data_IF_506463165158
#
_entry.id   IF_506463165158
#
_cell.length_a   1.000
_cell.length_b   1.000
_cell.length_c   1.000
_cell.angle_alpha   90.00
_cell.angle_beta   90.00
_cell.angle_gamma   90.00
#
_symmetry.space_group_name_H-M   'P 1'
#
loop_
_entity.id
_entity.type
_entity.pdbx_description
1 polymer ?
#
# COMPACT_ATOMS: atom_id res chain seq x y z
N UNK A 1 13.78 -25.38 15.43
CA UNK A 1 14.99 -24.25 15.43
C UNK A 1 15.07 -23.82 16.59
N UNK A 2 16.36 -24.53 17.99
CA UNK A 2 16.02 -23.97 19.28
C UNK A 2 16.47 -22.97 19.76
N UNK A 3 16.22 -22.12 20.47
CA UNK A 3 16.79 -21.07 21.33
C UNK A 3 18.19 -21.00 21.19
N UNK A 4 19.24 -21.84 21.75
CA UNK A 4 20.26 -21.80 21.73
C UNK A 4 20.80 -22.16 20.32
N UNK A 5 20.65 -22.40 19.76
CA UNK A 5 21.02 -21.92 18.26
C UNK A 5 21.41 -20.55 17.56
N UNK A 6 20.42 -19.70 17.95
CA UNK A 6 20.84 -18.11 17.76
C UNK A 6 21.86 -17.60 18.07
N UNK A 7 22.49 -18.28 19.64
CA UNK A 7 23.76 -17.24 19.91
C UNK A 7 24.60 -18.00 20.14
N UNK A 8 24.78 -19.44 18.93
CA UNK A 8 26.29 -19.94 18.68
C UNK A 8 26.91 -19.04 17.03
N UNK A 9 27.89 -17.97 17.52
CA UNK A 9 28.48 -17.73 16.18
C UNK A 9 28.69 -18.49 15.48
N UNK A 10 28.57 -17.91 14.30
CA UNK A 10 29.00 -18.87 12.82
C UNK A 10 29.64 -17.96 11.72
N UNK A 11 30.86 -17.76 11.90
CA UNK A 11 31.74 -16.41 11.66
C UNK A 11 31.93 -17.22 9.58
N UNK A 12 31.69 -18.52 9.37
CA UNK A 12 31.89 -18.72 7.50
C UNK A 12 30.73 -18.16 7.33
N UNK A 13 29.23 -17.88 7.65
CA UNK A 13 28.28 -17.45 7.12
C UNK A 13 28.31 -15.66 7.01
N UNK A 14 29.04 -15.40 7.34
CA UNK A 14 30.02 -13.72 7.17
C UNK A 14 30.29 -14.04 5.83
N UNK A 15 31.58 -14.35 5.55
CA UNK A 15 32.19 -14.89 4.05
C UNK A 15 31.34 -15.36 3.13
N UNK A 16 30.00 -16.00 3.30
CA UNK A 16 29.37 -16.36 2.03
C UNK A 16 28.38 -14.88 1.84
N UNK A 17 27.76 -14.68 2.97
CA UNK A 17 27.13 -13.38 2.91
C UNK A 17 28.11 -12.18 2.32
N UNK A 18 29.03 -11.83 2.69
CA UNK A 18 29.50 -10.83 1.78
C UNK A 18 30.43 -11.16 0.76
N UNK A 19 31.06 -12.20 0.55
CA UNK A 19 32.11 -12.14 -0.45
C UNK A 19 31.14 -13.12 -1.74
N UNK A 20 30.50 -14.21 -1.63
CA UNK A 20 30.07 -15.11 -2.50
C UNK A 20 28.47 -14.41 -3.02
N UNK A 21 28.03 -13.94 -1.96
CA UNK A 21 26.77 -13.20 -2.07
C UNK A 21 27.07 -11.95 -1.73
N UNK A 22 27.85 -10.67 -2.80
CA UNK A 22 27.87 -9.86 -2.57
C UNK A 22 27.07 -8.85 -2.99
N UNK A 23 26.18 -8.89 -4.06
CA UNK A 23 25.15 -8.51 -4.82
C UNK A 23 23.73 -8.23 -3.61
N UNK A 24 23.41 -7.04 -3.19
CA UNK A 24 22.52 -6.64 -2.32
C UNK A 24 21.61 -6.12 -3.25
N UNK A 25 19.75 -6.18 -3.06
CA UNK A 25 19.21 -5.35 -3.41
C UNK A 25 19.15 -3.95 -2.43
N UNK A 26 18.71 -2.63 -2.90
CA UNK A 26 18.55 -1.30 -2.09
C UNK A 26 17.39 -1.46 -1.72
N UNK A 27 16.11 -2.00 -2.05
CA UNK A 27 14.91 -1.76 -1.37
C UNK A 27 14.62 -2.40 -0.36
N UNK A 28 15.63 -3.97 -0.16
CA UNK A 28 15.12 -4.90 0.88
C UNK A 28 16.49 -5.52 1.56
N UNK A 29 17.54 -5.03 1.29
CA UNK A 29 18.39 -5.56 1.42
C UNK A 29 18.63 -7.25 0.88
N UNK A 30 18.05 -8.16 0.37
CA UNK A 30 18.27 -9.14 0.02
C UNK A 30 19.21 -9.16 -1.08
N UNK A 31 20.03 -10.77 -1.13
CA UNK A 31 21.45 -10.89 -1.17
C UNK A 31 21.55 -11.77 -2.40
N UNK A 32 22.04 -11.88 -3.48
CA UNK A 32 22.72 -12.67 -4.65
C UNK A 32 23.56 -12.86 -4.70
N UNK A 33 24.29 -13.73 -5.70
CA UNK A 33 25.41 -14.19 -5.73
C UNK A 33 26.00 -13.22 -7.00
N UNK A 34 27.61 -13.08 -7.39
CA UNK A 34 27.79 -12.55 -8.08
C UNK A 34 27.91 -13.16 -9.78
N UNK A 35 27.71 -14.44 -9.76
CA UNK A 35 27.66 -14.80 -11.32
C UNK A 35 26.50 -14.60 -11.94
N UNK A 36 26.34 -14.88 -13.07
CA UNK A 36 25.52 -13.82 -14.17
C UNK A 36 23.99 -14.88 -14.07
N UNK A 37 24.14 -16.21 -12.78
CA UNK A 37 22.70 -16.60 -12.80
C UNK A 37 22.37 -15.75 -11.93
N UNK A 38 22.75 -15.08 -10.38
CA UNK A 38 22.55 -14.49 -9.67
C UNK A 38 22.17 -12.78 -9.20
N UNK A 39 22.42 -12.34 -10.91
CA UNK A 39 22.22 -11.57 -11.71
C UNK A 39 20.76 -11.30 -12.38
N UNK A 40 20.60 -12.28 -13.04
CA UNK A 40 19.34 -12.71 -13.33
C UNK A 40 17.75 -12.77 -12.30
N UNK A 41 18.25 -13.80 -11.53
CA UNK A 41 17.55 -13.64 -10.29
C UNK A 41 17.51 -12.37 -9.77
N UNK A 42 18.41 -11.41 -9.46
CA UNK A 42 18.70 -10.09 -8.94
C UNK A 42 17.60 -9.08 -9.88
N UNK A 43 17.73 -9.27 -11.14
CA UNK A 43 16.69 -8.79 -12.12
C UNK A 43 14.96 -8.66 -12.16
N UNK A 44 14.73 -9.98 -11.88
CA UNK A 44 13.53 -10.37 -11.73
C UNK A 44 12.70 -9.93 -10.42
N UNK A 45 13.65 -10.16 -9.36
CA UNK A 45 13.55 -9.84 -7.79
C UNK A 45 13.67 -7.86 -7.89
N UNK A 46 13.77 -7.50 -8.74
CA UNK A 46 13.59 -5.80 -8.71
C UNK A 46 11.79 -5.54 -9.89
N UNK A 47 12.46 -6.47 -11.10
CA UNK A 47 11.09 -6.50 -11.69
C UNK A 47 9.32 -6.70 -10.65
N UNK A 48 9.61 -7.67 -9.84
CA UNK A 48 8.52 -7.98 -8.41
C UNK A 48 8.52 -6.66 -7.77
N UNK A 49 9.77 -5.76 -6.98
CA UNK A 49 9.53 -4.65 -6.62
C UNK A 49 8.75 -3.56 -7.23
N UNK A 50 9.33 -3.67 -8.43
CA UNK A 50 8.24 -2.45 -9.50
C UNK A 50 6.97 -2.64 -9.44
N UNK A 51 6.24 -3.79 -9.75
CA UNK A 51 5.28 -4.54 -9.88
C UNK A 51 4.29 -4.00 -8.39
N UNK A 52 5.14 -4.78 -7.25
CA UNK A 52 4.56 -4.34 -5.98
C UNK A 52 4.26 -3.30 -6.17
N UNK A 53 4.89 -2.07 -6.18
CA UNK A 53 5.01 -1.11 -5.57
C UNK A 53 4.27 0.13 -6.89
N UNK A 54 4.05 -0.07 -7.84
CA UNK A 54 3.08 0.32 -8.73
C UNK A 54 1.57 0.17 -8.22
N UNK A 55 1.41 -1.47 -8.06
CA UNK A 55 0.14 -1.64 -7.13
C UNK A 55 -0.18 -1.07 -6.03
N UNK A 56 0.65 -0.68 -5.09
CA UNK A 56 0.17 -0.12 -3.67
C UNK A 56 0.11 1.44 -4.04
N UNK A 57 1.15 2.11 -5.03
CA UNK A 57 0.81 3.37 -5.68
C UNK A 57 -0.41 3.80 -6.28
N UNK A 58 -1.11 2.57 -6.77
CA UNK A 58 -2.45 2.88 -7.53
C UNK A 58 -3.29 2.32 -6.44
N UNK A 59 -3.48 1.58 -5.39
CA UNK A 59 -3.99 1.60 -4.24
C UNK A 59 -4.51 2.50 -3.46
N UNK A 60 -3.37 3.58 -3.50
CA UNK A 60 -3.33 4.76 -2.08
C UNK A 60 -4.36 5.67 -3.35
N UNK A 61 -3.67 5.81 -4.57
CA UNK A 61 -4.53 6.83 -5.58
C UNK A 61 -6.45 6.58 -5.51
N UNK A 62 -6.71 5.29 -5.32
CA UNK A 62 -8.17 4.73 -5.22
C UNK A 62 -8.76 4.98 -3.74
N UNK A 63 -8.00 5.45 -2.96
CA UNK A 63 -8.36 5.79 -1.46
C UNK A 63 -8.60 4.70 -0.54
N UNK A 64 -7.91 3.20 -1.10
CA UNK A 64 -8.02 2.32 -0.78
C UNK A 64 -6.50 2.48 0.21
N UNK A 65 -6.81 2.51 1.82
CA UNK A 65 -5.59 2.59 2.51
C UNK A 65 -5.30 1.39 2.72
N UNK A 66 -4.10 0.73 2.65
CA UNK A 66 -3.39 -0.74 2.61
C UNK A 66 -4.15 -0.84 3.65
N UNK A 67 -4.71 -1.80 3.92
CA UNK A 67 -5.35 -2.75 5.10
C UNK A 67 -3.77 -3.64 5.64
N UNK A 68 -3.47 -2.79 6.81
CA UNK A 68 -1.86 -3.28 7.71
C UNK A 68 -2.30 -4.75 8.02
N UNK A 69 -3.22 -5.48 7.82
CA UNK A 69 -3.46 -6.34 8.61
C UNK A 69 -4.19 -7.23 7.46
N UNK A 70 -3.72 -8.59 6.97
CA UNK A 70 -4.22 -9.69 6.51
C UNK A 70 -5.57 -10.15 7.50
N UNK A 71 -6.86 -10.27 6.53
CA UNK A 71 -7.76 -11.32 7.52
C UNK A 71 -7.12 -12.76 7.96
N UNK A 72 -7.73 -13.35 9.29
CA UNK A 72 -6.36 -14.53 9.70
C UNK A 72 -6.66 -15.25 8.24
N UNK A 73 -7.70 -15.49 7.73
CA UNK A 73 -7.88 -16.65 6.84
C UNK A 73 -7.33 -16.51 5.51
N UNK A 74 -7.04 -14.99 5.20
CA UNK A 74 -6.15 -14.77 3.78
C UNK A 74 -4.56 -14.71 4.52
N UNK A 75 -4.30 -14.64 5.83
CA UNK A 75 -3.39 -14.86 6.58
C UNK A 75 -2.35 -16.73 6.28
N UNK A 76 -3.65 -17.18 6.81
CA UNK A 76 -3.13 -18.51 6.77
C UNK A 76 -2.88 -19.06 4.90
N UNK A 77 -3.57 -18.26 4.50
CA UNK A 77 -3.36 -19.08 2.59
C UNK A 77 -2.53 -18.14 2.30
N UNK A 78 -1.41 -16.87 2.86
CA UNK A 78 -0.32 -16.15 2.29
C UNK A 78 0.76 -17.48 2.70
N UNK A 79 0.71 -17.99 1.26
CA UNK A 79 1.90 -18.57 1.18
C UNK A 79 3.12 -17.78 0.30
N UNK A 80 3.88 -17.04 1.04
CA UNK A 80 5.38 -16.36 0.30
C UNK A 80 5.99 -16.88 -0.12
N UNK A 81 6.10 -16.98 -1.55
CA UNK A 81 6.20 -17.58 -2.84
C UNK A 81 8.12 -17.21 -2.38
N UNK A 82 8.42 -17.84 -1.96
CA UNK A 82 10.69 -17.63 -1.80
C UNK A 82 10.86 -17.34 -3.87
N UNK A 83 10.95 -16.55 -4.39
CA UNK A 83 11.47 -15.96 -5.82
C UNK A 83 12.26 -17.20 -6.35
N UNK A 84 13.23 -18.12 -5.27
CA UNK A 84 13.69 -19.66 -6.30
C UNK A 84 12.26 -20.65 -6.80
N UNK A 85 11.58 -20.31 -5.96
CA UNK A 85 10.81 -21.50 -6.82
C UNK A 85 10.22 -21.30 -8.02
N UNK A 86 9.85 -20.29 -8.43
CA UNK A 86 9.04 -20.03 -9.60
C UNK A 86 7.73 -19.90 -9.51
N UNK A 87 6.86 -18.80 -9.36
CA UNK A 87 4.80 -18.80 -9.55
C UNK A 87 4.57 -20.28 -10.12
N UNK A 88 4.37 -21.01 -9.59
CA UNK A 88 2.80 -22.26 -10.14
C UNK A 88 2.18 -21.30 -11.19
N UNK A 89 2.50 -21.55 -12.30
CA UNK A 89 1.46 -21.13 -13.28
C UNK A 89 -0.44 -21.88 -13.00
N UNK A 90 -0.94 -21.72 -12.06
CA UNK A 90 -1.55 -22.17 -11.32
C UNK A 90 -2.17 -22.09 -10.01
N UNK A 91 -3.21 -21.74 -9.48
CA UNK A 91 -3.37 -20.46 -8.45
C UNK A 91 -2.90 -19.05 -7.86
N UNK A 92 -3.82 -17.92 -8.19
CA UNK A 92 -2.87 -16.64 -7.85
C UNK A 92 -2.76 -16.36 -6.48
N UNK A 93 -2.30 -17.09 -6.21
CA UNK A 93 -1.21 -16.35 -4.87
C UNK A 93 -0.49 -15.12 -5.24
N UNK A 94 -2.16 -14.10 -5.01
CA UNK A 94 -2.17 -12.86 -5.01
C UNK A 94 -1.70 -12.39 -3.71
N UNK A 95 -0.88 -11.83 -3.10
CA UNK A 95 -0.72 -11.22 -1.77
C UNK A 95 -2.04 -10.01 -1.92
N UNK A 96 -3.86 -10.96 -2.25
CA UNK A 96 -4.40 -10.78 -2.04
C UNK A 96 -4.56 -9.56 -0.44
N UNK A 97 -4.65 -8.09 -0.82
CA UNK A 97 -5.23 -7.72 0.08
C UNK A 97 -6.34 -7.32 0.05
N UNK A 98 -7.08 -7.51 0.90
CA UNK A 98 -9.11 -8.32 -0.13
C UNK A 98 -9.17 -7.39 -0.79
N UNK A 99 -9.34 -7.72 -2.05
CA UNK A 99 -10.30 -7.69 -3.72
C UNK A 99 -11.60 -8.37 -2.63
N UNK A 100 -12.53 -8.48 -2.40
CA UNK A 100 -13.97 -9.05 -2.17
C UNK A 100 -14.70 -8.62 -3.14
N UNK A 101 -14.72 -9.37 -4.38
CA UNK A 101 -15.22 -9.51 -5.60
C UNK A 101 -16.94 -9.17 -5.10
N UNK A 102 -17.71 -7.74 -5.07
CA UNK A 102 -18.77 -7.87 -5.97
C UNK A 102 -18.81 -6.58 -6.65
N UNK A 103 -20.01 -6.61 -7.51
CA UNK A 103 -20.63 -4.92 -7.46
C UNK A 103 -19.90 -4.07 -8.57
N UNK A 104 -20.20 -4.52 -9.76
CA UNK A 104 -20.66 -3.40 -10.71
C UNK A 104 -20.98 -1.86 -10.30
N UNK A 105 -19.66 -1.05 -10.55
CA UNK A 105 -19.36 0.40 -10.85
C UNK A 105 -18.83 0.47 -11.64
N UNK A 106 -19.77 1.34 -12.72
CA UNK A 106 -19.85 1.22 -14.07
C UNK A 106 -18.69 2.63 -13.55
N UNK A 107 -17.32 2.63 -14.71
CA UNK A 107 -16.23 3.57 -14.60
C UNK A 107 -17.13 4.73 -15.43
N UNK A 108 -18.18 5.48 -14.96
CA UNK A 108 -18.52 6.89 -15.50
C UNK A 108 -17.06 8.00 -15.01
N UNK A 109 -16.47 8.10 -16.22
CA UNK A 109 -16.03 9.33 -16.16
C UNK A 109 -16.15 10.64 -15.50
N UNK A 110 -16.62 10.90 -14.84
CA UNK A 110 -16.57 12.31 -13.92
C UNK A 110 -15.55 12.79 -13.73
N UNK A 111 -15.41 13.62 -14.88
CA UNK A 111 -14.28 14.66 -15.29
C UNK A 111 -14.57 15.38 -13.77
N UNK A 112 -13.22 16.02 -13.70
CA UNK A 112 -12.56 16.86 -12.80
C UNK A 112 -13.60 17.95 -12.23
N UNK A 113 -15.08 17.95 -12.14
CA UNK A 113 -15.23 18.61 -11.04
C UNK A 113 -14.93 18.75 -9.43
N UNK A 114 -14.33 20.18 -9.46
CA UNK A 114 -14.08 20.54 -8.29
C UNK A 114 -14.79 19.70 -6.99
N UNK A 115 -14.40 19.33 -6.26
CA UNK A 115 -15.98 18.42 -5.64
C UNK A 115 -15.94 19.41 -4.34
N UNK A 116 -16.60 19.67 -4.37
CA UNK A 116 -16.89 21.01 -3.20
C UNK A 116 -18.57 20.66 -2.40
N UNK A 117 -18.49 21.36 -1.09
CA UNK A 117 -19.71 21.28 -0.22
C UNK A 117 -19.74 22.72 0.49
N UNK A 118 -20.97 22.99 1.07
CA UNK A 118 -21.50 24.25 1.55
C UNK A 118 -20.93 24.27 3.48
N UNK A 119 -20.02 25.50 3.29
CA UNK A 119 -19.59 25.37 4.85
C UNK A 119 -20.84 25.18 5.74
N UNK A 120 -20.29 24.76 7.09
CA UNK A 120 -21.48 25.02 8.57
C UNK A 120 -21.79 26.44 8.69
N UNK A 121 -22.98 26.79 9.11
CA UNK A 121 -23.28 28.29 8.89
C UNK A 121 -22.66 27.74 10.72
N UNK A 122 -22.97 27.05 11.66
CA UNK A 122 -22.29 27.03 12.96
C UNK A 122 -20.72 27.52 12.80
N UNK A 123 -20.09 28.13 13.44
CA UNK A 123 -18.76 28.22 13.85
C UNK A 123 -17.99 27.22 14.41
N UNK A 124 -18.47 26.59 15.87
CA UNK A 124 -17.93 25.60 16.06
C UNK A 124 -17.67 24.11 15.14
N UNK A 125 -18.33 23.82 14.37
CA UNK A 125 -18.26 22.89 13.31
C UNK A 125 -17.47 23.55 11.95
N UNK A 126 -17.45 25.14 11.48
CA UNK A 126 -16.71 25.64 10.95
C UNK A 126 -14.98 25.47 10.97
N UNK A 127 -14.55 25.66 11.85
CA UNK A 127 -13.29 25.39 12.77
C UNK A 127 -13.11 24.08 12.78
N UNK A 128 -14.08 22.78 12.92
CA UNK A 128 -13.37 21.91 13.15
C UNK A 128 -12.46 21.07 12.08
N UNK A 129 -11.48 20.99 12.59
CA UNK A 129 -10.49 20.24 11.85
C UNK A 129 -10.98 18.86 11.30
N UNK A 130 -11.02 18.39 9.82
CA UNK A 130 -10.90 16.98 9.47
C UNK A 130 -10.30 16.36 10.19
N UNK A 131 -11.16 15.22 10.61
CA UNK A 131 -11.16 13.87 11.88
C UNK A 131 -9.74 12.84 11.16
N UNK A 132 -9.61 12.64 9.47
CA UNK A 132 -8.75 11.77 9.65
C UNK A 132 -7.36 12.29 9.18
N UNK A 133 -7.43 13.59 8.87
CA UNK A 133 -5.96 14.57 8.16
C UNK A 133 -5.59 15.45 9.33
N UNK A 134 -6.25 15.78 10.25
CA UNK A 134 -6.33 17.06 11.74
C UNK A 134 -6.28 18.33 10.65
N UNK A 135 -6.17 18.46 9.15
CA UNK A 135 -6.18 19.96 8.49
C UNK A 135 -7.39 20.77 8.51
N UNK A 136 -7.35 22.04 9.01
CA UNK A 136 -8.29 22.83 9.07
C UNK A 136 -9.62 22.70 7.66
N UNK A 137 -10.29 22.83 7.31
CA UNK A 137 -11.07 23.23 5.75
C UNK A 137 -10.91 25.07 5.67
N UNK A 138 -10.77 25.35 4.70
CA UNK A 138 -10.28 26.22 3.96
C UNK A 138 -11.82 27.05 3.32
N UNK A 139 -12.58 28.31 3.93
CA UNK A 139 -13.62 28.67 3.40
C UNK A 139 -13.61 29.65 2.59
N UNK A 140 -14.34 29.51 1.21
CA UNK A 140 -13.62 30.13 0.37
C UNK A 140 -15.27 30.65 -0.54
N UNK A 141 -15.79 32.01 -0.30
CA UNK A 141 -17.05 32.37 -0.54
C UNK A 141 -16.62 31.87 -2.42
N UNK A 142 -17.81 31.54 -2.89
CA UNK A 142 -18.38 30.96 -4.34
C UNK A 142 -19.55 31.58 -4.61
N UNK A 143 -19.33 32.42 -6.26
CA UNK A 143 -20.13 33.32 -6.42
C UNK A 143 -21.82 31.99 -7.34
N UNK A 144 -20.90 31.35 -7.68
CA UNK A 144 -21.92 30.08 -8.28
C UNK A 144 -22.81 29.59 -7.38
N UNK A 145 -22.19 29.42 -6.26
CA UNK A 145 -23.08 29.02 -4.83
C UNK A 145 -23.68 30.15 -4.26
N UNK A 146 -23.24 31.22 -4.46
CA UNK A 146 -23.40 32.56 -3.40
C UNK A 146 -23.58 32.55 -2.83
N UNK A 147 -22.93 31.12 -2.10
CA UNK A 147 -22.34 31.09 -0.21
C UNK A 147 -20.96 30.66 0.04
N UNK A 148 -20.54 30.18 1.45
CA UNK A 148 -19.42 29.89 1.81
C UNK A 148 -19.23 28.27 1.63
N UNK A 149 -18.06 27.57 0.92
CA UNK A 149 -17.94 26.94 -0.02
C UNK A 149 -16.33 26.40 1.05
N UNK A 150 -16.28 24.71 0.68
CA UNK A 150 -15.27 24.10 1.45
C UNK A 150 -14.75 23.55 -0.29
N UNK A 151 -13.69 23.35 -0.45
CA UNK A 151 -13.03 22.42 -1.96
C UNK A 151 -12.49 21.53 -1.13
N UNK A 152 -12.76 20.32 -1.51
CA UNK A 152 -12.26 19.38 -1.74
C UNK A 152 -12.46 18.40 -0.13
N UNK A 153 -13.98 18.67 0.38
CA UNK A 153 -14.77 18.31 1.25
C UNK A 153 -15.80 17.07 0.91
N UNK A 154 -15.98 16.37 1.85
CA UNK A 154 -17.25 15.56 1.58
C UNK A 154 -17.88 15.38 2.95
N UNK A 155 -19.17 15.64 3.15
CA UNK A 155 -19.94 14.99 4.54
C UNK A 155 -20.05 13.60 4.84
N UNK A 156 -18.87 13.46 6.13
CA UNK A 156 -19.36 12.30 6.18
C UNK A 156 -20.72 11.76 7.04
N UNK A 157 -21.34 10.64 6.95
CA UNK A 157 -21.98 10.15 7.37
C UNK A 157 -21.81 9.97 8.87
N UNK A 158 -22.94 10.70 9.45
CA UNK A 158 -23.36 10.82 10.73
C UNK A 158 -24.37 10.00 11.14
N UNK A 159 -23.85 8.59 11.72
CA UNK A 159 -24.08 7.37 12.47
C UNK A 159 -25.01 8.25 13.28
N UNK A 160 -26.10 8.53 13.53
CA UNK A 160 -26.98 8.89 14.59
C UNK A 160 -27.19 7.71 15.73
N UNK A 161 -26.55 7.91 16.77
CA UNK A 161 -26.35 6.42 17.61
C UNK A 161 -27.91 6.74 18.40
#
# INVERSE_FOLDING_TARGET
MTSASIRIPRPNLISTLYEEKSNRCGTCGRRFYSDDQGKEKKARHLDWHFKTNQRMTEASKRGQSRSWYLDEREWIKSREFDDDTGRPTGDSATFANGSMSDSTATAAKKSSQKQWIHAPNDAALRNAPCPICQEKFESTWSEEAQDWIWHDAKRGLQTLS
#
